data_IF_690947854759
#
_entry.id   IF_690947854759
#
_cell.length_a   1.000
_cell.length_b   1.000
_cell.length_c   1.000
_cell.angle_alpha   90.00
_cell.angle_beta   90.00
_cell.angle_gamma   90.00
#
_symmetry.space_group_name_H-M   'P 1'
#
loop_
_entity.id
_entity.type
_entity.pdbx_description
1 polymer ?
#
# COMPACT_ATOMS: atom_id res chain seq x y z
N UNK A 1 -1.22 -18.87 16.07
CA UNK A 1 -0.71 -20.38 15.21
C UNK A 1 0.45 -20.04 15.31
N UNK A 2 1.69 -19.44 14.99
CA UNK A 2 2.58 -19.06 14.77
C UNK A 2 3.66 -19.44 15.77
N UNK A 3 3.22 -19.01 17.19
CA UNK A 3 3.83 -18.50 18.23
C UNK A 3 3.52 -20.42 19.12
N UNK A 4 2.82 -20.58 18.63
CA UNK A 4 2.19 -22.10 19.17
C UNK A 4 3.02 -23.55 18.19
N UNK A 5 4.11 -23.42 16.95
CA UNK A 5 4.08 -23.89 16.12
C UNK A 5 5.50 -25.08 16.56
N UNK A 6 5.06 -26.25 16.72
CA UNK A 6 5.68 -27.25 16.83
C UNK A 6 7.50 -26.88 16.80
N UNK A 7 8.08 -27.14 17.91
CA UNK A 7 9.76 -26.40 17.87
C UNK A 7 10.01 -25.34 17.79
N UNK A 8 9.27 -24.32 17.98
CA UNK A 8 9.87 -23.09 18.16
C UNK A 8 9.23 -22.48 19.42
N UNK A 9 10.32 -21.67 20.03
CA UNK A 9 10.23 -21.16 21.36
C UNK A 9 10.38 -19.48 20.93
N UNK A 10 9.56 -19.04 21.93
CA UNK A 10 9.50 -17.25 21.56
C UNK A 10 9.77 -16.52 23.24
N UNK A 11 11.11 -15.70 23.08
CA UNK A 11 11.45 -15.36 24.56
C UNK A 11 11.49 -13.71 24.92
N UNK A 12 11.20 -13.23 23.73
CA UNK A 12 11.24 -11.35 23.60
C UNK A 12 10.51 -10.93 22.30
N UNK A 13 11.02 -9.84 22.49
CA UNK A 13 10.27 -9.25 21.17
C UNK A 13 10.75 -9.96 19.61
N UNK A 14 9.66 -9.84 19.07
CA UNK A 14 9.42 -10.26 17.55
C UNK A 14 10.35 -10.02 16.58
N UNK A 15 11.01 -8.71 16.75
CA UNK A 15 11.79 -8.33 16.14
C UNK A 15 13.28 -8.62 16.22
N UNK A 16 13.65 -9.00 17.31
CA UNK A 16 14.57 -9.71 17.92
C UNK A 16 15.17 -11.30 17.85
N UNK A 17 15.78 -11.19 16.56
CA UNK A 17 16.30 -12.72 16.23
C UNK A 17 16.47 -13.69 17.02
N UNK A 18 17.11 -12.96 18.31
CA UNK A 18 17.59 -13.69 19.45
C UNK A 18 17.02 -14.05 20.37
N UNK A 19 15.30 -13.63 19.70
CA UNK A 19 13.92 -14.06 20.93
C UNK A 19 13.34 -15.19 20.59
N UNK A 20 14.24 -16.27 19.03
CA UNK A 20 12.93 -17.09 18.39
C UNK A 20 13.95 -18.33 18.63
N UNK A 21 13.88 -19.14 19.03
CA UNK A 21 14.78 -20.91 18.29
C UNK A 21 14.07 -21.61 17.98
N UNK A 22 14.93 -22.56 16.84
CA UNK A 22 13.95 -23.55 16.49
C UNK A 22 14.67 -24.59 16.91
N UNK A 23 13.57 -25.86 17.12
CA UNK A 23 14.17 -27.12 17.02
C UNK A 23 13.98 -27.51 16.34
N UNK A 24 15.48 -28.27 15.54
CA UNK A 24 14.92 -28.96 14.16
C UNK A 24 14.30 -30.19 14.54
N UNK A 25 14.86 -31.11 15.79
CA UNK A 25 13.85 -32.49 15.73
C UNK A 25 12.58 -32.16 16.01
N UNK A 26 12.16 -31.24 16.06
CA UNK A 26 10.39 -30.84 16.71
C UNK A 26 9.94 -30.33 15.58
N UNK A 27 10.65 -29.59 14.91
CA UNK A 27 9.86 -29.13 13.45
C UNK A 27 9.40 -29.67 12.46
N UNK A 28 8.30 -29.60 11.98
CA UNK A 28 7.71 -30.49 11.41
C UNK A 28 7.49 -29.53 9.98
N UNK A 29 8.72 -29.91 9.07
CA UNK A 29 8.30 -28.70 7.64
C UNK A 29 7.12 -28.97 6.91
N UNK A 30 6.26 -30.19 6.83
CA UNK A 30 5.28 -30.38 6.33
C UNK A 30 3.88 -29.68 7.01
N UNK A 31 3.99 -29.57 8.51
CA UNK A 31 2.75 -28.92 8.86
C UNK A 31 3.39 -27.53 8.84
N UNK A 32 4.45 -26.66 8.82
CA UNK A 32 5.39 -25.29 8.40
C UNK A 32 4.16 -25.41 7.04
N UNK A 33 4.82 -26.09 5.85
CA UNK A 33 4.24 -25.93 4.92
C UNK A 33 2.54 -25.67 4.32
N UNK A 34 1.94 -26.53 5.41
CA UNK A 34 0.58 -26.53 5.20
C UNK A 34 0.16 -24.64 6.26
N UNK A 35 0.46 -24.47 7.15
CA UNK A 35 0.57 -22.90 7.75
C UNK A 35 0.33 -22.15 6.48
N UNK A 36 1.62 -22.36 6.29
CA UNK A 36 2.22 -21.20 4.83
C UNK A 36 1.14 -20.85 4.01
N UNK A 37 0.52 -22.21 3.24
CA UNK A 37 -0.27 -22.44 2.49
C UNK A 37 -1.91 -21.71 3.07
N UNK A 38 -2.17 -21.99 4.14
CA UNK A 38 -3.19 -21.30 4.84
C UNK A 38 -3.26 -20.27 4.68
N UNK A 39 -2.59 -19.51 5.34
CA UNK A 39 -1.94 -17.87 5.16
C UNK A 39 -1.86 -17.41 3.86
N UNK A 40 -1.30 -17.85 2.64
CA UNK A 40 -1.52 -17.53 1.19
C UNK A 40 -2.93 -17.45 1.38
N UNK A 41 -3.38 -18.47 1.18
CA UNK A 41 -4.71 -18.55 0.74
C UNK A 41 -5.70 -17.65 1.06
N UNK A 42 -5.34 -17.69 2.96
CA UNK A 42 -6.46 -16.29 3.46
C UNK A 42 -5.86 -15.04 2.99
N UNK A 43 -4.28 -14.83 2.65
CA UNK A 43 -3.98 -13.27 1.86
C UNK A 43 -4.64 -13.29 0.63
N UNK A 44 -4.60 -14.31 -0.47
CA UNK A 44 -5.56 -14.61 -1.41
C UNK A 44 -6.89 -13.65 -1.44
N UNK A 45 -7.70 -14.50 -0.55
CA UNK A 45 -9.38 -14.24 -0.37
C UNK A 45 -9.55 -12.65 0.28
N UNK A 46 -8.12 -12.15 1.22
CA UNK A 46 -9.17 -11.20 2.12
C UNK A 46 -8.35 -10.27 1.68
N UNK A 47 -7.08 -10.21 1.26
CA UNK A 47 -6.06 -9.18 1.40
C UNK A 47 -5.73 -8.33 0.41
N UNK A 48 -6.62 -8.20 -0.33
CA UNK A 48 -6.31 -7.78 -1.95
C UNK A 48 -6.60 -6.81 -2.21
N UNK A 49 -6.00 -6.32 -3.15
CA UNK A 49 -5.92 -4.83 -3.46
C UNK A 49 -7.09 -3.81 -3.51
N UNK A 50 -8.21 -4.81 -4.40
CA UNK A 50 -9.85 -4.17 -3.85
C UNK A 50 -10.19 -4.22 -3.22
N UNK A 51 -10.09 -5.14 -2.05
CA UNK A 51 -10.50 -4.61 -0.34
C UNK A 51 -9.42 -3.73 -0.14
N UNK A 52 -8.09 -3.45 -0.11
CA UNK A 52 -7.52 -2.35 0.28
C UNK A 52 -8.49 -0.87 -0.13
N UNK A 53 -8.80 -1.01 -1.63
CA UNK A 53 -9.33 0.52 -1.95
C UNK A 53 -10.89 0.88 -1.57
N UNK A 54 -10.95 -0.64 -1.29
CA UNK A 54 -12.54 -0.27 -0.76
C UNK A 54 -12.29 -0.17 0.78
N UNK A 55 -11.92 -0.48 1.61
CA UNK A 55 -11.33 0.03 3.07
C UNK A 55 -11.17 1.19 2.98
N UNK A 56 -10.39 1.70 1.84
CA UNK A 56 -9.65 3.12 2.22
C UNK A 56 -11.50 3.92 2.15
N UNK A 57 -11.78 3.64 0.80
CA UNK A 57 -13.09 4.73 0.63
C UNK A 57 -14.27 4.45 1.86
N UNK A 58 -14.46 3.35 2.42
CA UNK A 58 -15.63 3.07 3.59
C UNK A 58 -14.71 3.61 4.65
N UNK A 59 -13.59 3.78 5.23
CA UNK A 59 -12.97 4.54 5.81
C UNK A 59 -12.99 6.02 5.83
N UNK A 60 -13.12 6.48 4.62
CA UNK A 60 -13.55 7.91 4.12
C UNK A 60 -14.68 8.56 4.45
N UNK A 61 -15.55 7.25 4.60
CA UNK A 61 -17.27 7.40 4.37
C UNK A 61 -17.73 8.01 3.18
N UNK A 62 -16.78 7.66 2.23
CA UNK A 62 -16.91 7.77 1.00
C UNK A 62 -17.94 6.26 0.33
N UNK A 63 -18.92 6.61 0.14
CA UNK A 63 -20.23 5.85 -0.76
C UNK A 63 -20.24 6.65 -2.07
N UNK A 64 -20.13 5.44 -3.19
CA UNK A 64 -20.86 5.60 -4.69
C UNK A 64 -19.41 6.12 -4.89
N UNK A 65 -18.40 6.64 -4.84
CA UNK A 65 -17.17 7.06 -6.19
C UNK A 65 -17.08 6.17 -7.03
N UNK A 66 -17.76 7.37 -8.26
CA UNK A 66 -17.48 6.97 -9.61
C UNK A 66 -15.84 7.06 -10.16
N UNK A 67 -15.42 8.14 -9.54
CA UNK A 67 -13.90 8.59 -10.44
C UNK A 67 -12.75 8.49 -8.86
N UNK A 68 -11.71 8.40 -9.97
CA UNK A 68 -10.50 8.73 -8.82
C UNK A 68 -9.12 9.03 -9.66
N UNK A 69 -8.54 10.03 -9.10
CA UNK A 69 -6.89 10.27 -9.38
C UNK A 69 -6.46 9.69 -8.74
N UNK A 70 -5.11 8.85 -8.77
CA UNK A 70 -4.15 8.49 -8.25
C UNK A 70 -2.87 8.26 -8.56
N UNK A 71 -2.16 9.23 -7.73
CA UNK A 71 -1.32 9.74 -8.08
C UNK A 71 0.27 8.67 -7.56
N UNK A 72 0.78 8.31 -8.15
CA UNK A 72 1.76 7.80 -8.08
C UNK A 72 3.34 8.15 -8.51
N UNK A 73 4.45 8.31 -7.76
CA UNK A 73 5.84 8.41 -7.89
C UNK A 73 6.35 7.79 -8.89
N UNK A 74 6.12 6.24 -8.70
CA UNK A 74 6.94 5.39 -9.55
C UNK A 74 5.71 3.83 -9.63
N UNK A 75 5.65 3.25 -10.46
CA UNK A 75 5.44 1.94 -10.85
C UNK A 75 5.64 0.85 -9.85
N UNK A 76 7.38 0.56 -9.57
CA UNK A 76 8.17 -0.22 -8.72
C UNK A 76 7.88 -0.41 -7.35
N UNK A 77 6.84 0.57 -6.73
CA UNK A 77 6.92 0.74 -5.13
C UNK A 77 5.31 0.07 -5.25
N UNK A 78 5.20 -1.01 -4.04
CA UNK A 78 4.66 -2.24 -4.35
C UNK A 78 3.15 -1.71 -3.54
N UNK A 79 2.73 -0.62 -2.67
CA UNK A 79 1.84 0.06 -2.33
C UNK A 79 1.51 0.99 -3.27
N UNK A 80 1.88 1.82 -4.11
CA UNK A 80 1.32 2.71 -4.63
C UNK A 80 0.87 1.73 -5.92
N UNK A 81 1.14 0.86 -6.25
CA UNK A 81 0.84 -0.17 -7.29
C UNK A 81 -0.44 -1.11 -6.92
N UNK A 82 -0.39 -1.34 -5.70
CA UNK A 82 -1.79 -2.13 -5.37
C UNK A 82 -2.67 -0.88 -4.91
N UNK A 83 -2.37 0.06 -4.42
CA UNK A 83 -3.43 1.20 -4.49
C UNK A 83 -4.09 1.80 -5.34
N UNK A 84 -3.56 1.78 -6.95
CA UNK A 84 -3.63 2.07 -8.16
C UNK A 84 -4.47 1.07 -8.28
N UNK A 85 -3.66 -0.12 -8.52
CA UNK A 85 -4.84 -1.32 -9.19
C UNK A 85 -5.86 -1.92 -8.16
N UNK A 86 -5.85 -1.61 -6.68
CA UNK A 86 -7.09 -1.52 -6.36
C UNK A 86 -8.43 -0.72 -6.55
N UNK A 87 -7.89 0.69 -6.87
CA UNK A 87 -8.78 1.33 -7.19
C UNK A 87 -9.37 0.96 -8.82
N UNK A 88 -8.48 0.69 -9.20
CA UNK A 88 -8.60 0.38 -11.59
C UNK A 88 -9.78 -1.05 -11.19
N UNK A 89 -9.62 -2.32 -10.39
CA UNK A 89 -10.49 -3.19 -9.71
C UNK A 89 -11.76 -2.62 -9.37
N UNK A 90 -11.70 -1.47 -8.21
CA UNK A 90 -13.02 -1.41 -7.72
C UNK A 90 -14.00 -0.62 -8.56
N UNK A 91 -13.15 0.44 -8.96
CA UNK A 91 -14.13 1.58 -9.91
C UNK A 91 -14.04 1.17 -11.56
N UNK A 92 -13.85 0.09 -11.99
CA UNK A 92 -13.32 0.14 -13.32
C UNK A 92 -11.67 1.09 -14.15
N UNK A 93 -11.02 0.41 -14.80
CA UNK A 93 -10.40 0.89 -15.41
C UNK A 93 -10.23 2.14 -16.00
N UNK A 94 -11.46 2.84 -16.83
CA UNK A 94 -11.80 3.83 -17.03
C UNK A 94 -12.09 4.97 -16.49
N UNK A 95 -12.42 4.50 -15.55
CA UNK A 95 -12.73 5.41 -14.45
C UNK A 95 -11.50 6.09 -13.10
N UNK A 96 -10.64 5.65 -13.67
CA UNK A 96 -9.24 6.05 -12.78
C UNK A 96 -8.28 6.47 -13.53
N UNK A 97 -7.66 8.00 -13.37
CA UNK A 97 -6.98 8.14 -13.71
C UNK A 97 -5.36 8.32 -13.08
N UNK A 98 -4.52 6.96 -13.16
CA UNK A 98 -3.31 7.52 -12.87
C UNK A 98 -2.50 8.54 -13.11
N UNK A 99 -2.03 8.89 -12.27
CA UNK A 99 -0.55 9.87 -12.84
C UNK A 99 0.70 9.61 -11.92
N UNK A 100 1.72 9.34 -12.67
CA UNK A 100 2.98 9.28 -12.66
C UNK A 100 3.79 10.67 -12.53
N UNK A 101 3.98 10.75 -11.65
CA UNK A 101 4.98 12.16 -11.35
C UNK A 101 6.48 11.89 -11.86
N UNK A 102 6.95 11.68 -12.96
CA UNK A 102 8.62 11.43 -13.06
C UNK A 102 8.63 12.97 -13.68
N UNK A 103 9.74 13.64 -12.93
CA UNK A 103 10.14 14.76 -13.58
C UNK A 103 10.51 14.69 -14.80
N UNK A 104 10.52 16.32 -16.08
CA UNK A 104 10.07 16.29 -17.66
C UNK A 104 11.75 15.76 -17.93
N UNK A 105 12.84 16.11 -16.97
CA UNK A 105 14.17 15.23 -17.47
C UNK A 105 14.69 13.80 -17.12
N UNK A 106 13.80 13.24 -16.03
CA UNK A 106 13.67 11.98 -15.84
C UNK A 106 13.11 10.73 -17.01
N UNK A 107 12.16 11.58 -17.56
CA UNK A 107 11.52 10.88 -18.54
C UNK A 107 12.34 11.33 -20.26
N UNK A 108 13.00 12.50 -20.08
CA UNK A 108 13.75 12.97 -21.41
C UNK A 108 15.13 11.94 -21.11
N UNK A 109 15.62 11.67 -20.00
CA UNK A 109 17.10 10.37 -19.70
C UNK A 109 16.14 9.18 -20.53
N UNK A 110 15.09 8.73 -19.88
CA UNK A 110 14.28 7.56 -20.08
C UNK A 110 14.18 7.26 -21.49
N UNK A 111 13.72 8.02 -22.00
CA UNK A 111 13.07 7.59 -24.10
C UNK A 111 15.13 8.04 -23.95
N UNK A 112 15.93 8.00 -24.06
CA UNK A 112 16.86 8.07 -24.66
C UNK A 112 18.26 6.62 -24.10
N UNK A 113 17.92 5.86 -23.16
CA UNK A 113 18.15 4.58 -23.00
C UNK A 113 17.03 3.26 -23.07
N UNK A 114 15.96 3.57 -23.60
CA UNK A 114 14.80 2.30 -23.85
C UNK A 114 15.07 2.32 -25.49
N UNK A 115 15.36 1.51 -25.92
CA UNK A 115 15.40 0.60 -27.19
C UNK A 115 15.21 -0.42 -26.81
N UNK A 116 15.21 -0.85 -25.37
CA UNK A 116 14.93 -2.31 -24.98
C UNK A 116 14.40 -2.51 -23.50
N UNK A 117 13.24 -2.73 -23.82
CA UNK A 117 12.22 -3.25 -22.30
C UNK A 117 11.65 -2.07 -21.22
N UNK A 118 10.47 -2.04 -21.47
CA UNK A 118 9.77 -1.01 -20.62
C UNK A 118 9.78 -1.92 -18.65
N UNK A 119 11.21 -1.31 -18.20
CA UNK A 119 11.20 -1.56 -16.53
C UNK A 119 11.50 -0.40 -16.02
N UNK A 120 10.72 0.17 -15.10
CA UNK A 120 11.30 0.74 -13.53
C UNK A 120 11.76 2.23 -13.47
N UNK A 121 11.23 2.78 -12.57
CA UNK A 121 11.50 3.84 -12.40
C UNK A 121 13.41 3.85 -11.96
N UNK A 122 13.59 5.14 -12.76
CA UNK A 122 15.25 4.64 -12.31
C UNK A 122 15.68 4.67 -10.67
N UNK A 123 16.86 3.82 -10.83
CA UNK A 123 17.11 3.92 -9.45
C UNK A 123 17.73 5.00 -8.76
N UNK A 124 17.57 5.67 -7.25
CA UNK A 124 18.15 7.11 -6.84
C UNK A 124 19.54 6.96 -6.75
N UNK A 125 20.11 7.66 -7.40
CA UNK A 125 21.54 7.94 -7.35
C UNK A 125 22.01 7.21 -6.09
N UNK A 126 21.63 7.08 -5.22
CA UNK A 126 22.64 6.34 -3.93
C UNK A 126 23.38 5.31 -4.29
N UNK A 127 24.74 5.61 -4.30
CA UNK A 127 26.21 4.94 -4.42
C UNK A 127 26.14 4.29 -3.33
N UNK A 128 25.54 2.77 -3.22
CA UNK A 128 26.05 2.50 -1.86
C UNK A 128 25.16 1.14 -1.88
N UNK A 129 23.63 1.54 -2.53
CA UNK A 129 22.55 0.60 -1.90
C UNK A 129 22.11 -0.94 -2.73
N UNK A 130 22.36 -1.94 -2.25
CA UNK A 130 22.24 -3.55 -2.68
C UNK A 130 21.63 -3.63 -3.79
N UNK A 131 22.44 -4.66 -4.75
CA UNK A 131 21.94 -5.57 -5.73
C UNK A 131 20.86 -6.21 -5.79
N UNK A 132 20.34 -6.50 -4.38
CA UNK A 132 19.48 -7.69 -3.99
C UNK A 132 18.12 -6.52 -4.32
N UNK A 133 17.72 -5.26 -3.90
CA UNK A 133 16.55 -4.74 -4.05
C UNK A 133 15.58 -5.05 -5.50
N UNK A 134 16.62 -4.92 -6.42
CA UNK A 134 15.70 -5.10 -7.70
C UNK A 134 15.41 -6.51 -7.96
N UNK A 135 15.43 -7.98 -7.55
CA UNK A 135 15.01 -8.33 -7.99
C UNK A 135 13.54 -9.21 -7.28
N UNK A 136 13.48 -7.75 -6.26
CA UNK A 136 12.19 -7.96 -5.51
C UNK A 136 11.31 -6.75 -6.51
N UNK A 137 11.53 -5.68 -6.88
CA UNK A 137 10.63 -4.80 -7.54
C UNK A 137 10.14 -5.56 -8.97
N UNK A 138 11.17 -6.28 -9.77
CA UNK A 138 10.42 -6.89 -10.57
C UNK A 138 9.70 -8.31 -10.58
N UNK A 139 10.08 -8.76 -8.96
CA UNK A 139 9.21 -10.27 -8.73
C UNK A 139 8.16 -9.74 -8.14
N UNK A 140 8.02 -8.76 -7.40
CA UNK A 140 6.70 -7.73 -6.92
C UNK A 140 6.08 -7.76 -8.26
N UNK A 141 6.00 -7.75 -9.40
CA UNK A 141 5.14 -7.98 -10.78
C UNK A 141 4.67 -9.32 -10.73
N UNK A 142 6.01 -10.28 -10.80
CA UNK A 142 5.31 -11.62 -10.59
C UNK A 142 4.66 -13.06 -9.51
N UNK A 143 5.30 -11.81 -8.07
CA UNK A 143 4.72 -12.40 -7.16
C UNK A 143 3.24 -11.76 -6.36
N UNK A 144 3.65 -10.27 -6.52
CA UNK A 144 1.96 -9.67 -5.90
C UNK A 144 1.54 -9.60 -7.48
N UNK A 145 0.16 -10.33 -7.23
CA UNK A 145 -0.83 -10.61 -8.60
C UNK A 145 -1.57 -8.89 -9.32
N UNK A 146 -0.37 -8.34 -9.06
CA UNK A 146 -0.76 -7.14 -10.23
C UNK A 146 -0.38 -7.64 -11.32
N UNK A 147 -1.07 -8.86 -11.91
CA UNK A 147 -1.33 -9.39 -13.37
C UNK A 147 -1.84 -8.25 -13.90
N UNK A 148 -0.26 -7.98 -15.60
CA UNK A 148 -0.32 -6.93 -15.88
C UNK A 148 -1.63 -5.75 -15.80
N UNK A 149 -1.01 -4.98 -15.24
CA UNK A 149 -2.28 -3.74 -15.21
C UNK A 149 -1.91 -3.34 -17.06
N UNK A 150 -3.07 -3.81 -17.80
CA UNK A 150 -3.11 -3.04 -19.17
C UNK A 150 -3.05 -1.64 -19.10
N UNK A 151 -1.68 -0.53 -19.44
CA UNK A 151 -1.63 0.58 -19.33
C UNK A 151 -3.03 1.09 -20.19
N UNK A 152 -3.74 1.32 -20.16
CA UNK A 152 -4.83 1.54 -20.88
C UNK A 152 -4.83 3.02 -21.57
N UNK A 153 -4.34 2.75 -23.02
CA UNK A 153 -3.52 3.89 -23.73
C UNK A 153 -4.62 4.92 -23.75
N UNK A 154 -5.84 4.85 -23.33
CA UNK A 154 -6.76 5.99 -23.50
C UNK A 154 -7.26 6.68 -22.23
N UNK A 155 -6.59 6.57 -21.12
CA UNK A 155 -6.56 7.07 -20.05
C UNK A 155 -5.87 8.78 -20.43
N UNK A 156 -6.63 9.71 -20.26
CA UNK A 156 -6.12 11.30 -20.48
C UNK A 156 -5.55 11.71 -19.25
N UNK A 157 -4.17 12.05 -19.11
CA UNK A 157 -3.41 12.33 -18.42
C UNK A 157 -2.81 14.07 -18.59
N UNK A 158 -3.38 15.00 -19.69
CA UNK A 158 -3.69 15.59 -19.73
C UNK A 158 -4.17 16.84 -19.03
N UNK A 159 -3.60 18.40 -18.61
CA UNK A 159 -4.24 19.01 -18.02
C UNK A 159 -4.61 18.94 -16.19
N UNK A 160 -3.88 18.13 -15.70
CA UNK A 160 -4.93 18.11 -14.86
C UNK A 160 -4.75 18.67 -13.25
N UNK A 161 -4.13 20.02 -13.48
CA UNK A 161 -4.37 21.15 -12.98
C UNK A 161 -5.40 22.02 -12.92
N UNK A 162 -6.15 21.80 -13.89
CA UNK A 162 -7.03 22.50 -14.59
C UNK A 162 -8.04 21.53 -14.16
N UNK A 163 -8.14 20.35 -14.25
CA UNK A 163 -9.03 19.53 -14.06
C UNK A 163 -9.36 18.89 -12.77
N UNK A 164 -8.30 18.95 -12.03
CA UNK A 164 -8.21 19.42 -10.60
C UNK A 164 -9.54 20.11 -9.94
N UNK A 165 -9.32 21.51 -10.73
CA UNK A 165 -9.64 22.75 -9.97
C UNK A 165 -11.38 22.82 -10.44
N UNK A 166 -11.27 21.95 -11.38
CA UNK A 166 -13.03 21.34 -11.88
C UNK A 166 -13.49 20.64 -10.96
N UNK A 167 -12.79 19.81 -10.08
CA UNK A 167 -13.10 18.77 -9.28
C UNK A 167 -13.35 17.22 -9.98
N UNK A 168 -13.05 17.14 -11.53
CA UNK A 168 -13.83 16.02 -12.10
C UNK A 168 -13.30 14.56 -11.54
N UNK A 169 -13.06 14.44 -10.20
CA UNK A 169 -12.77 13.31 -9.99
C UNK A 169 -13.47 13.16 -8.16
N UNK A 170 -13.87 12.22 -8.40
CA UNK A 170 -14.61 11.82 -6.87
C UNK A 170 -13.92 11.92 -5.41
N UNK A 171 -12.87 11.07 -5.67
CA UNK A 171 -11.44 11.16 -4.65
C UNK A 171 -10.35 10.96 -5.41
N UNK A 172 -9.62 11.86 -4.59
CA UNK A 172 -8.11 12.17 -5.23
C UNK A 172 -6.73 11.31 -3.97
N UNK A 173 -6.25 10.40 -4.46
CA UNK A 173 -5.25 9.56 -4.00
C UNK A 173 -3.86 9.96 -4.12
N UNK A 174 -2.84 9.77 -3.32
CA UNK A 174 -1.96 10.35 -3.09
C UNK A 174 -1.18 8.92 -2.53
N UNK A 175 -0.66 7.67 -3.37
CA UNK A 175 0.17 6.49 -3.13
C UNK A 175 1.38 6.66 -2.29
N UNK A 176 2.10 7.56 -2.50
CA UNK A 176 3.06 7.83 -1.38
C UNK A 176 2.93 9.21 -1.17
N UNK A 177 2.53 9.30 -0.35
CA UNK A 177 2.27 11.18 0.11
C UNK A 177 3.83 11.64 0.28
N UNK A 178 4.65 10.70 1.44
CA UNK A 178 5.51 10.93 2.18
C UNK A 178 6.97 11.37 0.57
N UNK A 179 6.69 10.72 0.03
CA UNK A 179 7.73 11.02 -1.83
C UNK A 179 7.62 12.15 -2.24
N UNK A 180 6.13 11.93 -2.88
CA UNK A 180 5.60 12.68 -3.89
C UNK A 180 4.27 13.40 -3.64
N UNK A 181 3.96 14.79 -3.60
CA UNK A 181 2.46 15.64 -3.41
C UNK A 181 2.14 16.01 -4.76
N UNK A 182 2.37 16.12 -5.93
CA UNK A 182 2.20 17.01 -6.84
C UNK A 182 1.01 17.64 -6.97
N UNK A 183 0.68 18.87 -7.25
CA UNK A 183 -0.42 19.66 -6.81
C UNK A 183 -1.34 19.24 -6.03
N UNK A 184 -0.57 19.61 -4.66
CA UNK A 184 -0.80 19.43 -3.57
C UNK A 184 -1.25 20.55 -3.13
N UNK A 185 -1.25 21.93 -3.28
CA UNK A 185 -1.85 23.36 -3.05
C UNK A 185 -2.59 23.60 -3.89
N UNK A 186 -3.11 22.79 -5.46
CA UNK A 186 -4.46 22.56 -6.02
C UNK A 186 -5.56 22.03 -5.46
N UNK A 187 -4.98 20.77 -5.09
CA UNK A 187 -6.06 19.09 -4.30
C UNK A 187 -6.34 20.31 -2.76
N UNK A 188 -5.62 21.17 -2.08
CA UNK A 188 -6.21 21.38 -1.00
C UNK A 188 -7.34 22.89 -1.29
N UNK A 189 -6.82 23.66 -2.21
CA UNK A 189 -8.09 24.49 -2.40
C UNK A 189 -9.36 23.95 -3.26
N UNK A 190 -9.51 22.68 -3.59
CA UNK A 190 -10.52 22.50 -4.41
C UNK A 190 -10.78 21.04 -3.94
N UNK A 191 -10.39 20.67 -3.02
CA UNK A 191 -11.11 18.96 -2.69
C UNK A 191 -11.07 19.26 -1.40
N UNK A 192 -12.45 19.20 -0.44
CA UNK A 192 -12.51 18.80 0.62
C UNK A 192 -11.47 17.79 1.62
N UNK A 193 -11.19 17.64 2.65
CA UNK A 193 -9.72 16.72 3.14
C UNK A 193 -10.58 15.50 2.99
N UNK A 194 -11.88 15.29 3.35
CA UNK A 194 -12.56 13.85 3.41
C UNK A 194 -13.05 13.29 2.02
N UNK A 195 -12.52 14.02 0.97
CA UNK A 195 -11.97 13.59 -0.26
C UNK A 195 -10.55 13.13 -0.88
N UNK A 196 -9.91 13.12 0.21
CA UNK A 196 -8.31 13.36 -0.25
C UNK A 196 -7.76 12.01 0.64
N UNK A 197 -6.87 11.35 0.18
CA UNK A 197 -6.11 9.92 0.81
C UNK A 197 -4.93 10.58 0.52
N UNK A 198 -4.21 9.97 1.84
CA UNK A 198 -2.42 10.11 1.64
C UNK A 198 -1.85 8.90 2.37
N UNK A 199 -1.59 7.71 0.80
CA UNK A 199 -1.09 6.58 1.71
C UNK A 199 0.70 6.96 1.68
N UNK A 200 0.94 6.54 2.89
CA UNK A 200 2.69 6.58 3.00
C UNK A 200 3.18 5.30 3.42
N UNK A 201 4.11 4.94 2.58
CA UNK A 201 4.75 3.65 2.06
C UNK A 201 5.82 3.24 2.81
N UNK A 202 6.61 4.32 3.48
CA UNK A 202 7.98 3.93 4.39
C UNK A 202 7.48 4.09 5.76
N UNK A 203 8.32 3.46 6.31
CA UNK A 203 8.34 3.07 7.60
C UNK A 203 8.68 4.69 8.03
N UNK A 204 7.93 5.44 9.07
CA UNK A 204 8.08 6.91 9.29
C UNK A 204 8.75 6.54 10.70
N UNK A 205 10.36 7.78 10.55
CA UNK A 205 11.20 7.57 11.81
C UNK A 205 10.15 8.63 13.07
N UNK A 206 10.26 7.99 14.59
CA UNK A 206 8.97 8.78 14.83
C UNK A 206 9.40 9.86 15.30
N UNK A 207 9.86 10.88 14.28
CA UNK A 207 9.94 12.41 14.43
C UNK A 207 9.53 12.69 13.07
N UNK A 208 9.31 11.97 12.20
CA UNK A 208 8.53 12.58 11.33
C UNK A 208 6.48 12.66 11.16
N UNK A 209 6.07 12.87 12.37
CA UNK A 209 5.23 13.33 13.31
C UNK A 209 4.41 14.52 12.59
N UNK A 210 5.29 15.14 12.56
CA UNK A 210 4.87 16.92 12.42
C UNK A 210 4.57 16.63 10.77
N UNK A 211 5.20 16.09 10.06
CA UNK A 211 4.89 15.74 8.61
C UNK A 211 3.80 14.77 8.28
N UNK A 212 3.86 13.89 8.93
CA UNK A 212 2.01 13.12 9.27
C UNK A 212 0.86 14.01 9.71
N UNK A 213 1.25 14.97 10.09
CA UNK A 213 0.51 16.47 10.70
C UNK A 213 -0.24 17.45 9.78
N UNK A 214 0.90 17.56 8.83
CA UNK A 214 0.41 18.05 8.31
C UNK A 214 -0.36 17.86 6.34
N UNK A 215 -0.34 16.68 6.84
CA UNK A 215 -0.64 15.64 5.75
C UNK A 215 -2.11 15.56 6.59
N UNK A 216 -2.29 15.21 7.83
CA UNK A 216 -3.99 15.14 8.08
C UNK A 216 -4.75 16.49 7.80
N UNK A 217 -4.02 17.23 7.96
CA UNK A 217 -5.19 18.89 7.44
C UNK A 217 -5.44 18.90 6.04
N UNK A 218 -4.68 17.76 5.59
CA UNK A 218 -5.11 17.86 3.99
C UNK A 218 -6.00 16.81 3.59
N UNK A 219 -5.96 15.42 4.31
CA UNK A 219 -6.82 14.66 4.26
C UNK A 219 -6.82 13.43 5.02
N UNK A 220 -7.31 12.25 4.48
CA UNK A 220 -6.83 10.72 5.61
C UNK A 220 -5.60 10.33 5.16
N UNK A 221 -5.15 9.90 6.16
CA UNK A 221 -4.06 9.31 6.48
C UNK A 221 -4.00 7.97 6.78
N UNK A 222 -3.06 7.23 5.47
CA UNK A 222 -2.60 5.44 5.15
C UNK A 222 -1.50 5.01 5.75
N UNK A 223 -0.84 4.46 6.89
CA UNK A 223 0.25 4.46 6.86
C UNK A 223 0.14 2.56 7.12
N UNK A 224 1.15 1.94 5.92
CA UNK A 224 1.60 0.62 6.08
C UNK A 224 2.15 0.21 7.59
N UNK A 225 2.77 1.11 8.58
CA UNK A 225 3.31 0.27 9.52
C UNK A 225 3.13 1.07 10.54
N UNK A 226 2.88 0.69 11.90
CA UNK A 226 2.64 1.32 13.28
C UNK A 226 3.39 0.63 13.91
N UNK A 227 4.24 1.15 14.53
CA UNK A 227 5.42 1.02 15.54
C UNK A 227 4.45 1.03 17.19
N UNK A 228 4.74 -0.50 17.33
CA UNK A 228 4.13 -0.50 18.93
C UNK A 228 3.92 0.41 19.53
N UNK A 229 4.53 1.18 20.00
CA UNK A 229 4.96 2.90 20.89
C UNK A 229 4.26 3.84 20.70
N UNK A 230 3.77 3.76 19.24
CA UNK A 230 2.72 4.70 18.86
C UNK A 230 1.03 4.60 19.03
N UNK A 231 1.04 3.03 19.67
CA UNK A 231 -0.33 2.45 20.72
C UNK A 231 -0.13 3.20 22.18
N UNK A 232 0.48 3.13 22.70
CA UNK A 232 0.77 3.75 24.48
C UNK A 232 0.63 5.28 24.49
N UNK A 233 0.69 6.22 23.66
CA UNK A 233 -0.33 7.54 23.61
C UNK A 233 -1.71 7.33 23.64
N UNK A 234 -2.33 8.63 23.53
CA UNK A 234 -3.81 8.40 23.36
C UNK A 234 -4.53 8.07 22.36
N UNK A 235 -3.44 7.86 21.23
CA UNK A 235 -4.07 7.74 19.69
C UNK A 235 -3.83 5.72 19.41
N UNK A 236 -4.79 5.06 19.65
CA UNK A 236 -4.61 3.91 19.70
C UNK A 236 -5.21 3.65 18.23
N UNK A 237 -4.39 2.38 17.65
CA UNK A 237 -4.63 1.71 15.96
C UNK A 237 -5.10 2.45 15.22
N UNK A 238 -4.75 2.04 14.13
CA UNK A 238 -4.83 2.48 12.36
C UNK A 238 -5.06 4.38 12.25
N UNK A 239 -4.03 4.70 12.32
CA UNK A 239 -4.06 5.86 12.44
C UNK A 239 -4.72 6.64 11.47
N UNK A 240 -6.32 6.69 11.33
CA UNK A 240 -6.93 7.76 10.59
C UNK A 240 -6.93 9.29 11.08
N UNK A 241 -5.78 9.53 10.75
CA UNK A 241 -6.08 11.24 11.29
C UNK A 241 -7.25 11.89 10.70
N UNK A 242 -8.46 12.00 11.02
CA UNK A 242 -9.77 12.57 10.65
C UNK A 242 -9.58 14.15 10.96
N UNK A 243 -9.43 15.14 9.78
CA UNK A 243 -9.39 16.62 9.75
C UNK A 243 -9.92 17.32 10.28
N UNK A 244 -10.67 17.15 11.65
CA UNK A 244 -11.61 17.84 12.66
C UNK A 244 -11.31 17.05 13.69
N UNK A 245 -11.06 15.90 14.10
CA UNK A 245 -10.96 15.53 15.83
C UNK A 245 -9.50 15.62 15.99
N UNK A 246 -8.95 15.67 17.44
CA UNK A 246 -7.80 15.66 17.90
C UNK A 246 -7.70 14.01 18.54
N UNK A 247 -8.83 13.03 17.90
CA UNK A 247 -8.66 12.12 17.93
C UNK A 247 -8.49 10.98 16.57
N UNK A 248 -7.86 10.19 16.96
CA UNK A 248 -7.93 9.20 15.65
C UNK A 248 -8.78 7.92 15.99
N UNK A 249 -9.34 7.57 15.09
CA UNK A 249 -10.71 6.91 15.04
C UNK A 249 -10.40 5.48 14.81
N UNK A 250 -10.38 4.64 15.36
CA UNK A 250 -10.64 2.98 15.51
C UNK A 250 -11.23 2.65 13.99
N UNK A 251 -11.40 1.92 12.89
CA UNK A 251 -12.44 1.78 12.22
C UNK A 251 -12.97 0.39 13.28
N UNK A 252 -14.02 -0.06 13.37
CA UNK A 252 -14.98 -0.85 13.62
C UNK A 252 -13.92 -2.17 13.39
N UNK A 253 -13.48 -3.09 14.19
CA UNK A 253 -13.22 -4.60 14.20
C UNK A 253 -13.97 -5.06 13.20
N UNK A 254 -13.41 -5.82 12.13
CA UNK A 254 -14.72 -6.51 11.21
C UNK A 254 -14.94 -7.91 12.06
N UNK A 255 -15.93 -7.78 12.24
CA UNK A 255 -16.95 -9.30 12.94
C UNK A 255 -15.79 -10.50 12.22
N UNK A 256 -15.08 -11.36 13.63
CA UNK A 256 -14.69 -12.36 13.00
C UNK A 256 -15.09 -13.55 12.14
N UNK A 257 -15.17 -13.96 11.28
CA UNK A 257 -15.88 -14.81 10.31
C UNK A 257 -15.28 -16.10 11.16
N UNK A 258 -16.34 -17.31 11.00
CA UNK A 258 -15.60 -18.65 11.57
C UNK A 258 -14.65 -19.10 10.14
N UNK A 259 -13.50 -19.24 10.71
CA UNK A 259 -12.52 -19.73 10.11
C UNK A 259 -13.13 -21.59 9.44
N UNK A 260 -13.51 -21.58 8.18
CA UNK A 260 -13.85 -23.10 7.75
C UNK A 260 -12.80 -23.61 7.63
N UNK A 261 -12.80 -24.84 8.55
CA UNK A 261 -11.57 -25.63 8.56
C UNK A 261 -11.53 -25.91 6.87
N UNK A 262 -10.24 -25.49 6.02
CA UNK A 262 -10.37 -25.83 4.90
C UNK A 262 -9.66 -27.88 4.85
N UNK A 263 -9.81 -28.74 3.56
CA UNK A 263 -9.26 -29.76 3.35
C UNK A 263 -7.67 -29.84 3.63
N UNK A 264 -7.44 -30.84 4.37
CA UNK A 264 -6.25 -31.48 4.71
C UNK A 264 -5.76 -32.07 3.24
N UNK A 265 -4.77 -31.30 2.87
CA UNK A 265 -3.63 -31.33 1.79
C UNK A 265 -2.82 -33.02 1.94
N UNK A 266 -3.15 -34.21 1.89
CA UNK A 266 -2.03 -35.43 1.81
C UNK A 266 -1.08 -34.89 0.87
N UNK A 267 0.49 -35.46 1.09
CA UNK A 267 1.33 -35.10 0.78
C UNK A 267 0.80 -35.77 -1.00
N UNK A 268 1.70 -35.44 -1.96
CA UNK A 268 1.61 -36.54 -3.12
C UNK A 268 2.86 -37.62 -3.04
N UNK A 269 3.04 -38.56 -2.84
CA UNK A 269 3.92 -39.00 -3.52
C UNK A 269 4.78 -39.53 -4.66
#
# INVERSE_FOLDING_TARGET
>A
EARNFPGTSFTGDFLQRESFTLDPEKFSQAAYFNLAARWLEHGRQWLTSKAMARYMLQTMGLTGVRSALVFTICLSEYLAVMTMHGFKQLLGSARVTDYAHHPPEMVRAYKRKLKTTWRTCPPPRHRGVWPGAYVGASRAVDTTWTQVLEDLQDVDRTNIAQRLARREWDVVVYALADRSAPYLDVVQRHYPPSRVALVLGNDLPEGDLAKVAGFAATGYVFQREMYDGALDGPHRNATICIPSATKCLVPPSPEPLPISRGPVYAPRE
#
